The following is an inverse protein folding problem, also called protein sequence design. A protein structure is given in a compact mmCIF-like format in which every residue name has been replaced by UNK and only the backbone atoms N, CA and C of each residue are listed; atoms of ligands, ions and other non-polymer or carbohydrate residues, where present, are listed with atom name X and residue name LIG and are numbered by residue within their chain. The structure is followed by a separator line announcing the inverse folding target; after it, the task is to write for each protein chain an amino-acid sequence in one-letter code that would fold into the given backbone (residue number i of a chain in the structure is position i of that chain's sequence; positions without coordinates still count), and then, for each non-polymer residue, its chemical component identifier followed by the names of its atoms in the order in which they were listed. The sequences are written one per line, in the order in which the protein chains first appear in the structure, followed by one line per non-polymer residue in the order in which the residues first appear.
data_IF_484335121203
#
_entry.id   IF_484335121203
#
_cell.length_a   1.000
_cell.length_b   1.000
_cell.length_c   1.000
_cell.angle_alpha   90.00
_cell.angle_beta   90.00
_cell.angle_gamma   90.00
#
_symmetry.space_group_name_H-M   'P 1'
#
loop_
_entity.id
_entity.type
_entity.pdbx_description
1 polymer ?
#
# COMPACT_ATOMS: atom_id res chain seq x y z
N UNK A 1 38.99 -7.72 -16.95
CA UNK A 1 39.78 -7.26 -15.78
C UNK A 1 40.67 -5.95 -16.10
N UNK A 2 40.88 -5.87 -17.26
CA UNK A 2 42.44 -4.62 -17.70
C UNK A 2 41.74 -3.21 -17.97
N UNK A 3 40.20 -3.41 -18.38
CA UNK A 3 39.31 -2.45 -18.62
C UNK A 3 38.14 -1.58 -17.31
N UNK A 4 37.91 -2.52 -16.47
CA UNK A 4 37.56 -1.97 -15.23
C UNK A 4 36.09 -2.04 -15.10
N UNK A 5 35.66 -2.33 -16.37
CA UNK A 5 34.21 -2.12 -16.96
C UNK A 5 33.64 -3.84 -16.41
N UNK A 6 32.34 -3.91 -16.01
CA UNK A 6 31.33 -5.01 -15.27
C UNK A 6 30.51 -5.26 -16.44
N UNK A 7 30.47 -6.53 -16.91
CA UNK A 7 29.94 -7.38 -17.83
C UNK A 7 28.84 -7.74 -17.05
N UNK A 8 27.17 -8.20 -17.50
CA UNK A 8 26.65 -8.93 -16.37
C UNK A 8 26.27 -10.13 -17.71
N UNK A 9 26.04 -11.66 -17.23
CA UNK A 9 25.69 -12.32 -17.86
C UNK A 9 24.57 -13.17 -17.40
N UNK A 10 23.77 -13.75 -19.03
CA UNK A 10 22.84 -14.64 -17.50
C UNK A 10 22.93 -16.03 -17.31
N UNK A 11 24.45 -16.74 -17.48
CA UNK A 11 24.69 -17.89 -17.45
C UNK A 11 25.73 -17.66 -16.49
N UNK A 12 25.80 -19.39 -15.81
CA UNK A 12 26.26 -19.48 -14.45
C UNK A 12 28.19 -19.39 -14.88
N UNK A 13 28.35 -19.42 -15.65
CA UNK A 13 30.04 -19.88 -16.36
C UNK A 13 30.71 -19.23 -16.64
N UNK A 14 29.73 -17.90 -17.56
CA UNK A 14 30.62 -16.66 -18.27
C UNK A 14 31.17 -15.59 -17.24
N UNK A 15 30.97 -15.23 -16.02
CA UNK A 15 31.40 -14.74 -15.00
C UNK A 15 32.27 -14.99 -14.07
N UNK A 16 32.73 -14.19 -13.47
CA UNK A 16 33.53 -14.62 -12.04
C UNK A 16 32.51 -15.02 -10.81
N UNK A 17 31.68 -13.80 -10.87
CA UNK A 17 30.49 -14.15 -9.55
C UNK A 17 28.94 -14.39 -9.89
N UNK A 18 28.76 -15.61 -9.49
CA UNK A 18 27.89 -16.12 -9.67
C UNK A 18 26.81 -15.16 -8.77
N UNK A 19 25.96 -14.53 -9.28
CA UNK A 19 24.88 -13.95 -8.25
C UNK A 19 24.01 -14.21 -7.74
N UNK A 20 23.50 -15.42 -8.74
CA UNK A 20 22.08 -16.78 -8.50
C UNK A 20 22.33 -17.97 -8.64
N UNK A 21 23.13 -18.53 -7.67
CA UNK A 21 23.89 -19.86 -8.43
C UNK A 21 22.87 -21.14 -8.17
N UNK A 22 21.68 -20.50 -7.72
CA UNK A 22 20.58 -22.08 -7.56
C UNK A 22 19.58 -21.63 -9.21
N UNK A 23 19.82 -20.83 -10.39
CA UNK A 23 19.12 -21.02 -11.54
C UNK A 23 18.27 -20.82 -11.06
N UNK A 24 17.52 -20.60 -12.50
CA UNK A 24 16.26 -20.03 -12.58
C UNK A 24 15.90 -18.37 -12.42
N UNK A 25 14.35 -18.06 -12.99
CA UNK A 25 14.13 -16.86 -13.52
C UNK A 25 13.85 -16.34 -11.85
N UNK A 26 14.52 -15.89 -11.50
CA UNK A 26 14.60 -14.54 -10.13
C UNK A 26 14.71 -13.24 -10.23
N UNK A 27 14.10 -12.27 -9.87
CA UNK A 27 14.51 -10.92 -9.68
C UNK A 27 16.37 -11.19 -9.23
N UNK A 28 17.10 -10.30 -9.40
CA UNK A 28 18.40 -10.00 -9.22
C UNK A 28 17.92 -8.98 -7.88
N UNK A 29 18.31 -9.65 -6.71
CA UNK A 29 17.99 -8.64 -5.43
C UNK A 29 19.71 -8.89 -4.96
N UNK A 30 20.19 -7.77 -4.46
CA UNK A 30 21.49 -6.88 -3.95
C UNK A 30 21.39 -6.40 -2.56
N UNK A 31 22.18 -6.81 -1.56
CA UNK A 31 22.25 -6.17 -0.42
C UNK A 31 23.55 -5.11 -0.72
N UNK A 32 23.68 -3.93 0.18
CA UNK A 32 24.28 -3.03 -0.54
C UNK A 32 25.90 -3.16 -0.77
N UNK A 33 26.47 -4.24 -0.04
CA UNK A 33 27.33 -4.58 -0.18
C UNK A 33 28.16 -5.59 -1.40
N UNK A 34 27.27 -6.49 -1.81
CA UNK A 34 27.07 -6.67 -3.40
C UNK A 34 26.89 -5.97 -4.39
N UNK A 35 25.81 -4.98 -4.22
CA UNK A 35 26.30 -4.29 -5.22
C UNK A 35 27.13 -3.10 -5.38
N UNK A 36 27.54 -3.02 -4.12
CA UNK A 36 28.82 -2.09 -4.23
C UNK A 36 30.02 -2.96 -4.95
N UNK A 37 30.25 -4.85 -4.60
CA UNK A 37 31.24 -5.37 -5.28
C UNK A 37 31.50 -6.04 -6.39
N UNK A 38 30.09 -5.52 -7.27
CA UNK A 38 29.72 -5.94 -8.46
C UNK A 38 29.61 -3.94 -9.43
N UNK A 39 30.30 -3.22 -8.76
CA UNK A 39 29.93 -2.05 -9.33
C UNK A 39 28.71 -1.59 -9.66
N UNK A 40 27.78 -2.29 -9.47
CA UNK A 40 26.12 -1.50 -9.27
C UNK A 40 25.90 0.07 -8.94
N UNK A 41 26.79 -0.49 -7.65
CA UNK A 41 26.84 0.89 -6.03
C UNK A 41 28.13 1.37 -6.22
N UNK A 42 28.09 2.74 -6.30
CA UNK A 42 29.64 3.43 -5.87
C UNK A 42 29.66 3.17 -4.55
N UNK A 43 29.20 2.44 -3.58
CA UNK A 43 29.72 2.62 -2.35
C UNK A 43 28.56 2.33 -1.90
N UNK A 44 28.58 1.92 -0.50
CA UNK A 44 27.89 1.74 0.76
C UNK A 44 28.32 2.77 2.02
N UNK A 45 27.21 3.22 2.40
CA UNK A 45 27.06 4.52 3.20
C UNK A 45 25.87 4.07 4.77
N UNK A 46 26.95 4.35 6.02
CA UNK A 46 26.24 3.80 7.29
C UNK A 46 25.67 4.72 7.64
N UNK A 47 26.55 6.14 7.30
CA UNK A 47 25.88 7.42 7.68
C UNK A 47 25.82 8.90 6.93
N UNK A 48 25.36 9.71 7.21
CA UNK A 48 24.80 11.03 6.27
C UNK A 48 26.34 11.83 5.55
N UNK A 49 27.41 11.67 6.39
CA UNK A 49 28.66 12.05 6.15
C UNK A 49 29.34 11.00 5.15
N UNK A 50 28.87 9.51 5.13
CA UNK A 50 29.61 9.19 4.66
C UNK A 50 28.89 9.13 3.75
N UNK A 51 27.78 9.25 3.24
CA UNK A 51 26.87 9.66 2.13
C UNK A 51 26.88 10.46 1.34
N UNK A 52 27.69 11.64 1.83
CA UNK A 52 27.56 12.89 1.25
C UNK A 52 29.34 12.86 0.56
N UNK A 53 30.06 11.99 1.05
CA UNK A 53 32.09 11.59 1.06
C UNK A 53 31.50 10.57 -0.10
N UNK A 54 30.75 9.69 -0.56
CA UNK A 54 30.20 8.38 -1.71
C UNK A 54 30.03 9.61 -2.77
N UNK A 55 29.22 10.44 -2.84
CA UNK A 55 28.31 11.21 -3.57
C UNK A 55 29.10 12.15 -3.84
N UNK A 56 30.35 12.39 -3.48
CA UNK A 56 31.64 13.00 -3.92
C UNK A 56 31.17 14.70 -3.46
N UNK A 57 30.66 14.87 -2.33
CA UNK A 57 30.00 16.23 -1.81
C UNK A 57 30.94 16.72 -0.78
N UNK A 58 31.21 18.24 -1.46
CA UNK A 58 32.40 18.77 -0.38
C UNK A 58 31.38 19.12 1.21
N UNK A 59 30.24 19.88 1.07
CA UNK A 59 29.58 20.31 1.96
C UNK A 59 28.09 20.02 1.73
N UNK A 60 27.52 19.31 2.85
CA UNK A 60 25.85 18.70 2.36
C UNK A 60 24.91 19.53 3.92
N UNK A 61 23.79 20.22 3.08
CA UNK A 61 23.05 20.42 3.89
C UNK A 61 21.76 19.42 4.10
N UNK A 62 21.49 18.99 5.11
CA UNK A 62 20.33 17.80 5.04
C UNK A 62 19.24 18.78 5.34
N UNK A 63 18.34 19.01 4.17
CA UNK A 63 17.09 19.62 4.87
C UNK A 63 15.90 18.66 5.05
N UNK A 64 15.20 18.78 5.89
CA UNK A 64 14.19 18.20 6.26
C UNK A 64 14.07 18.10 7.90
N UNK A 65 12.77 16.99 8.11
CA UNK A 65 12.29 16.97 9.67
C UNK A 65 13.56 15.86 10.46
N UNK A 66 14.43 15.57 11.53
CA UNK A 66 14.36 14.39 11.98
C UNK A 66 13.51 14.28 12.75
N UNK A 67 13.53 12.63 11.85
CA UNK A 67 12.71 11.47 12.66
C UNK A 67 13.30 10.35 13.64
N UNK A 68 13.46 9.53 14.71
CA UNK A 68 13.96 9.10 15.01
C UNK A 68 13.87 7.11 14.33
N UNK A 69 13.08 6.95 13.25
CA UNK A 69 13.36 6.25 12.94
C UNK A 69 14.04 6.03 11.18
N UNK A 70 14.31 7.00 10.95
CA UNK A 70 15.02 7.19 9.76
C UNK A 70 16.58 8.13 10.34
N UNK A 71 17.41 7.73 9.27
CA UNK A 71 18.66 7.69 9.58
C UNK A 71 19.26 9.42 8.82
N UNK A 72 18.41 9.76 7.67
CA UNK A 72 18.26 10.89 7.20
C UNK A 72 17.05 11.79 7.33
N UNK A 73 17.29 12.86 7.21
CA UNK A 73 15.85 13.87 7.40
C UNK A 73 15.02 13.45 6.60
N UNK A 74 13.55 13.77 7.20
CA UNK A 74 12.94 13.24 6.13
C UNK A 74 11.87 14.68 5.16
N UNK A 75 12.18 14.64 3.89
CA UNK A 75 11.67 15.86 3.20
C UNK A 75 10.02 15.74 3.32
N UNK A 76 9.70 17.15 3.10
CA UNK A 76 8.01 17.13 3.00
C UNK A 76 7.62 16.23 2.24
N UNK A 77 7.95 15.82 1.00
CA UNK A 77 7.27 15.09 0.48
C UNK A 77 7.07 13.13 0.79
N UNK A 78 8.56 13.04 1.14
CA UNK A 78 8.24 11.88 2.09
C UNK A 78 7.44 11.49 3.40
N UNK A 79 7.36 12.98 4.09
CA UNK A 79 6.34 12.96 5.37
C UNK A 79 4.85 12.45 4.77
N UNK A 80 4.67 13.33 3.83
CA UNK A 80 2.98 13.36 2.98
C UNK A 80 3.05 11.89 2.38
N UNK A 81 3.98 10.81 2.29
CA UNK A 81 3.97 9.95 1.66
C UNK A 81 3.44 9.02 2.80
N UNK A 82 4.73 8.86 3.73
CA UNK A 82 4.23 8.34 5.50
C UNK A 82 3.03 7.85 5.80
N UNK A 83 2.16 9.60 5.79
CA UNK A 83 1.41 9.38 5.78
C UNK A 83 -0.22 9.33 5.49
N UNK A 84 0.13 9.33 3.85
CA UNK A 84 -0.76 8.57 3.53
C UNK A 84 -0.71 7.15 3.11
N UNK A 85 0.60 6.16 3.38
CA UNK A 85 0.65 4.97 3.55
C UNK A 85 -0.31 4.72 4.87
N UNK A 86 0.06 5.37 5.67
CA UNK A 86 -0.44 5.05 7.30
C UNK A 86 -1.96 5.19 7.28
N UNK A 87 -2.43 5.79 6.46
CA UNK A 87 -3.77 6.17 6.32
C UNK A 87 -4.38 5.01 5.75
N UNK A 88 -3.81 4.85 4.53
CA UNK A 88 -4.56 3.72 3.32
C UNK A 88 -4.35 2.21 4.07
N UNK A 89 -3.51 2.25 5.12
CA UNK A 89 -3.29 0.95 5.87
C UNK A 89 -4.66 0.64 7.09
N UNK A 90 -4.82 2.17 7.14
CA UNK A 90 -6.02 1.99 8.38
C UNK A 90 -7.23 1.98 7.83
N UNK A 91 -7.41 3.08 6.51
CA UNK A 91 -8.38 2.51 6.00
C UNK A 91 -8.66 1.29 5.29
N UNK A 92 -8.12 0.35 5.19
CA UNK A 92 -8.22 -0.84 4.30
C UNK A 92 -8.72 -1.61 5.80
N UNK A 93 -8.58 -1.33 6.93
CA UNK A 93 -8.51 -2.28 7.81
C UNK A 93 -10.45 -2.02 8.34
N UNK A 94 -10.68 -0.67 8.21
CA UNK A 94 -11.92 -0.36 8.47
C UNK A 94 -12.93 -0.30 7.27
N UNK A 95 -12.28 -0.67 6.42
CA UNK A 95 -13.15 -0.87 4.73
C UNK A 95 -13.68 -2.47 5.07
N UNK A 96 -12.48 -3.17 5.44
CA UNK A 96 -13.37 -4.17 5.69
C UNK A 96 -14.33 -4.85 6.86
N UNK A 97 -14.13 -4.31 7.45
CA UNK A 97 -14.81 -4.02 8.84
C UNK A 97 -16.23 -3.52 8.48
N UNK A 98 -16.64 -2.22 7.56
CA UNK A 98 -18.14 -1.82 6.64
C UNK A 98 -18.30 -2.89 5.92
N UNK A 99 -17.53 -3.17 5.06
CA UNK A 99 -18.43 -4.17 4.14
C UNK A 99 -18.92 -5.55 4.81
N UNK A 100 -18.13 -6.13 5.79
CA UNK A 100 -18.95 -7.13 6.63
C UNK A 100 -19.50 -6.75 7.51
N UNK A 101 -19.32 -5.55 7.76
CA UNK A 101 -20.74 -5.49 8.75
C UNK A 101 -22.53 -4.51 7.98
N UNK A 102 -21.89 -4.30 6.85
CA UNK A 102 -23.25 -4.20 5.73
C UNK A 102 -23.76 -5.57 6.07
N UNK A 103 -23.05 -6.66 5.40
CA UNK A 103 -23.68 -7.88 5.12
C UNK A 103 -24.35 -8.67 6.61
N UNK A 104 -23.41 -8.66 7.48
CA UNK A 104 -24.31 -9.02 8.54
C UNK A 104 -25.01 -8.41 9.22
N UNK A 105 -25.47 -7.16 9.01
CA UNK A 105 -26.41 -6.54 9.28
C UNK A 105 -27.82 -6.19 8.57
N UNK A 106 -27.76 -6.50 7.25
CA UNK A 106 -28.49 -7.06 6.20
C UNK A 106 -29.11 -7.98 6.41
N UNK A 107 -28.44 -9.37 6.95
CA UNK A 107 -28.93 -10.29 7.66
C UNK A 107 -29.49 -10.19 9.07
N UNK A 108 -29.16 -9.41 9.73
CA UNK A 108 -29.84 -9.37 10.99
C UNK A 108 -31.24 -8.45 10.65
N UNK A 109 -31.21 -7.61 10.11
CA UNK A 109 -32.44 -6.82 9.48
C UNK A 109 -33.50 -7.55 8.87
N UNK A 110 -33.30 -9.09 8.29
CA UNK A 110 -33.80 -9.92 7.78
C UNK A 110 -34.77 -10.34 8.61
N UNK A 111 -34.46 -10.85 9.57
CA UNK A 111 -34.61 -11.93 10.90
C UNK A 111 -35.23 -10.81 12.09
N UNK A 112 -34.79 -9.62 12.23
CA UNK A 112 -35.41 -9.00 13.51
C UNK A 112 -36.88 -8.21 12.87
N UNK A 113 -37.70 -8.19 14.39
CA UNK A 113 -38.80 -7.53 14.49
C UNK A 113 -38.77 -5.91 13.96
N UNK A 114 -40.18 -5.22 13.92
CA UNK A 114 -39.68 -3.99 13.22
C UNK A 114 -38.74 -3.18 14.02
N UNK A 115 -38.56 -3.03 15.49
CA UNK A 115 -37.86 -1.80 15.95
C UNK A 115 -36.52 -2.22 15.80
N UNK A 116 -36.28 -3.73 15.95
CA UNK A 116 -34.80 -3.98 15.84
C UNK A 116 -34.34 -3.57 14.44
N UNK A 117 -35.24 -4.13 13.34
CA UNK A 117 -34.80 -4.20 12.26
C UNK A 117 -34.71 -2.32 11.69
N UNK A 118 -34.94 -1.36 12.21
CA UNK A 118 -35.33 -0.44 12.21
C UNK A 118 -33.78 -0.08 12.49
N UNK A 119 -33.26 -0.42 13.82
CA UNK A 119 -31.53 -0.34 13.93
C UNK A 119 -30.67 -0.85 13.52
N UNK A 120 -30.61 -1.91 13.08
CA UNK A 120 -29.78 -2.27 11.93
C UNK A 120 -29.63 -1.69 10.43
N UNK A 121 -31.01 -1.44 9.96
CA UNK A 121 -30.64 -0.82 8.63
C UNK A 121 -30.35 1.21 8.89
N UNK A 122 -30.75 1.39 9.98
CA UNK A 122 -29.67 2.47 10.45
C UNK A 122 -27.88 2.35 10.50
N UNK A 123 -27.58 1.25 11.17
CA UNK A 123 -26.17 0.49 11.11
C UNK A 123 -25.66 0.56 9.67
N UNK A 124 -26.55 -0.52 8.79
CA UNK A 124 -26.25 -0.46 7.44
C UNK A 124 -25.91 1.06 6.52
N UNK A 125 -26.77 1.84 6.69
CA UNK A 125 -26.84 3.00 6.56
C UNK A 125 -25.51 3.73 6.56
N UNK A 126 -25.18 3.81 8.31
CA UNK A 126 -23.96 4.85 8.43
C UNK A 126 -22.84 4.02 7.79
N UNK A 127 -22.91 2.47 7.63
CA UNK A 127 -21.34 1.89 7.12
C UNK A 127 -21.37 2.27 5.64
N UNK A 128 -22.36 2.31 4.91
CA UNK A 128 -22.33 2.47 3.56
C UNK A 128 -21.86 3.95 3.38
N UNK A 129 -22.41 4.87 4.03
CA UNK A 129 -21.90 5.92 3.59
C UNK A 129 -20.61 6.27 3.96
N UNK A 130 -20.19 5.51 5.40
CA UNK A 130 -18.20 5.37 5.63
C UNK A 130 -17.73 4.87 4.26
N UNK A 131 -18.03 3.75 3.49
CA UNK A 131 -17.18 3.58 2.60
C UNK A 131 -17.34 4.22 1.15
N UNK A 132 -18.62 4.88 1.01
CA UNK A 132 -18.79 5.74 0.02
C UNK A 132 -17.72 7.22 0.17
N UNK A 133 -17.79 7.50 1.34
CA UNK A 133 -16.69 8.39 2.04
C UNK A 133 -15.52 8.03 1.26
N UNK A 134 -14.74 6.49 2.44
CA UNK A 134 -13.70 6.20 1.84
C UNK A 134 -13.20 6.00 -0.08
N UNK A 135 -14.35 5.25 -0.81
CA UNK A 135 -14.06 5.40 -2.28
C UNK A 135 -13.72 6.71 -3.14
N UNK A 136 -14.27 7.68 -2.25
CA UNK A 136 -14.47 9.12 -2.64
C UNK A 136 -12.69 9.72 -2.26
N UNK A 137 -12.10 9.75 -1.29
CA UNK A 137 -11.42 9.82 -0.66
C UNK A 137 -9.98 8.88 -1.59
N UNK A 138 -10.51 7.65 -1.61
CA UNK A 138 -9.08 6.95 -2.40
C UNK A 138 -9.92 6.20 -3.25
N UNK A 139 -10.17 6.65 -4.78
CA UNK A 139 -10.39 5.29 -6.26
C UNK A 139 -9.79 4.14 -6.08
N UNK A 140 -8.85 4.06 -5.29
CA UNK A 140 -8.05 2.61 -5.76
C UNK A 140 -9.04 1.70 -5.03
N UNK A 141 -9.54 2.04 -3.81
CA UNK A 141 -10.71 0.95 -3.56
C UNK A 141 -11.79 0.50 -4.71
N UNK A 142 -12.23 1.11 -5.51
CA UNK A 142 -13.10 0.81 -6.16
C UNK A 142 -12.26 -0.32 -7.25
N UNK A 143 -10.89 -0.26 -7.53
CA UNK A 143 -10.18 -1.19 -8.35
C UNK A 143 -9.95 -2.43 -7.80
N UNK A 144 -9.97 -2.56 -6.54
CA UNK A 144 -9.47 -3.58 -5.65
C UNK A 144 -10.46 -4.21 -5.44
N UNK A 145 -11.75 -3.70 -5.18
CA UNK A 145 -12.65 -4.59 -4.93
C UNK A 145 -13.95 -4.59 -5.69
N UNK A 146 -14.26 -4.13 -6.89
CA UNK A 146 -15.66 -4.30 -7.36
C UNK A 146 -15.43 -3.99 -9.23
N UNK A 147 -13.13 -3.73 -9.34
CA UNK A 147 -12.98 -3.94 -10.71
C UNK A 147 -12.94 -2.02 -11.51
N UNK A 148 -14.21 -1.96 -11.66
CA UNK A 148 -14.85 -0.39 -12.57
C UNK A 148 -15.75 0.28 -11.50
N UNK A 149 -15.78 1.58 -11.51
CA UNK A 149 -16.91 2.40 -10.79
C UNK A 149 -18.42 1.99 -10.87
N UNK A 150 -18.51 1.24 -12.43
CA UNK A 150 -19.95 0.95 -12.68
C UNK A 150 -20.15 -0.26 -11.98
N UNK A 151 -19.47 -1.26 -11.51
CA UNK A 151 -19.56 -2.35 -10.56
C UNK A 151 -19.90 -2.01 -9.32
N UNK A 152 -19.16 -0.83 -9.06
CA UNK A 152 -19.32 -0.37 -7.67
C UNK A 152 -20.82 0.45 -7.45
N UNK A 153 -21.01 1.34 -8.16
CA UNK A 153 -22.64 1.69 -8.41
C UNK A 153 -23.60 0.95 -8.12
N UNK A 154 -23.78 -0.30 -9.19
CA UNK A 154 -24.48 -1.78 -8.79
C UNK A 154 -24.62 -2.36 -7.35
N UNK A 155 -23.37 -2.02 -6.91
CA UNK A 155 -23.27 -2.68 -5.64
C UNK A 155 -24.01 -2.00 -4.53
N UNK A 156 -23.84 -0.56 -4.75
CA UNK A 156 -24.60 0.56 -3.76
C UNK A 156 -26.31 0.56 -4.28
N UNK A 157 -26.36 0.24 -5.25
CA UNK A 157 -27.73 0.26 -5.35
C UNK A 157 -28.56 -0.91 -5.15
N UNK A 158 -27.76 -2.16 -4.93
CA UNK A 158 -28.32 -3.66 -4.27
C UNK A 158 -28.22 -3.23 -3.05
N UNK A 159 -27.21 -2.55 -2.07
CA UNK A 159 -27.54 -2.85 -0.86
C UNK A 159 -28.87 -1.29 -0.21
N UNK A 160 -29.07 -0.17 -1.34
CA UNK A 160 -29.62 0.36 -1.14
C UNK A 160 -31.41 -0.02 -0.97
N UNK A 161 -31.12 -1.08 -2.37
CA UNK A 161 -32.55 -2.04 -2.34
C UNK A 161 -33.22 -2.67 -1.89
N UNK A 162 -32.04 -3.19 -0.96
CA UNK A 162 -32.02 -4.06 0.14
C UNK A 162 -33.09 -3.52 1.27
N UNK A 163 -32.42 -2.57 1.74
CA UNK A 163 -32.62 -1.22 2.96
C UNK A 163 -33.66 -1.02 2.39
N UNK A 164 -34.43 -0.44 1.58
CA UNK A 164 -35.81 -0.30 1.04
C UNK A 164 -36.79 -1.31 0.99
N UNK A 165 -36.43 -2.41 0.89
CA UNK A 165 -37.36 -3.46 0.80
C UNK A 165 -37.46 -4.08 2.06
N UNK A 166 -36.15 -4.26 2.95
CA UNK A 166 -36.64 -4.24 4.59
C UNK A 166 -37.22 -3.37 5.20
N UNK A 167 -37.24 -1.92 4.70
CA UNK A 167 -37.82 -0.92 5.13
C UNK A 167 -39.35 -1.18 5.38
N UNK A 168 -40.09 -1.72 4.42
CA UNK A 168 -41.25 -1.91 3.51
C UNK A 168 -42.12 -3.27 4.67
N UNK A 169 -40.83 -4.24 5.34
CA UNK A 169 -41.50 -5.30 5.65
C UNK A 169 -42.47 -4.81 7.41
N UNK A 170 -43.60 -5.44 7.11
CA UNK A 170 -43.95 -5.13 8.22
C UNK A 170 -43.96 -6.12 9.43
#
# INVERSE_FOLDING_TARGET
KETGEVKYFQDATSGEIVLNPKGGVHILTFNSEQAAQVKFSKGTASNLDELGKAMGLSEVEWVGKKDKEYVWPICKAEQYMLDFRKRTSTDEKEFNRYINGIQTNLGLAAQAREAERAKFIGQVRQWLNQVKAMVKNNPNFILLNWGDDEEFQKWVEEIERAIRDLSKKK
#
